data_IF_171981834869
#
_entry.id   IF_171981834869
#
_cell.length_a   1.000
_cell.length_b   1.000
_cell.length_c   1.000
_cell.angle_alpha   90.00
_cell.angle_beta   90.00
_cell.angle_gamma   90.00
#
_symmetry.space_group_name_H-M   'P 1'
#
loop_
_entity.id
_entity.type
_entity.pdbx_description
1 polymer ?
#
# COMPACT_ATOMS: atom_id res chain seq x y z
N UNK A 1 -11.25 2.35 5.75
CA UNK A 1 -11.45 3.97 6.73
C UNK A 1 -10.87 4.79 5.93
N UNK A 2 -11.54 6.08 6.43
CA UNK A 2 -10.76 7.15 6.36
C UNK A 2 -12.46 8.43 6.04
N UNK A 3 -12.04 9.24 5.26
CA UNK A 3 -12.39 10.47 4.58
C UNK A 3 -13.58 10.39 3.41
N UNK A 4 -14.50 9.29 3.53
CA UNK A 4 -15.53 8.26 2.43
C UNK A 4 -16.77 8.69 2.83
N UNK A 5 -17.87 8.55 1.74
CA UNK A 5 -18.73 8.41 2.37
C UNK A 5 -19.29 8.00 0.61
N UNK A 6 -19.71 6.32 0.38
CA UNK A 6 -20.75 5.75 -0.30
C UNK A 6 -21.79 5.57 -0.24
N UNK A 7 -22.90 5.17 -1.36
CA UNK A 7 -24.30 4.00 -1.11
C UNK A 7 -24.12 2.86 -1.73
N UNK A 8 -23.82 1.81 -1.35
CA UNK A 8 -23.85 0.49 -2.21
C UNK A 8 -25.70 0.07 -1.72
N UNK A 9 -26.24 -0.22 -2.73
CA UNK A 9 -27.37 -0.87 -2.74
C UNK A 9 -28.71 -0.35 -2.05
N UNK A 10 -28.52 1.01 -2.00
CA UNK A 10 -29.34 1.57 -1.39
C UNK A 10 -28.92 1.76 0.07
N UNK A 11 -27.66 1.53 0.48
CA UNK A 11 -27.21 1.64 1.79
C UNK A 11 -26.19 2.67 1.93
N UNK A 12 -26.35 3.85 3.06
CA UNK A 12 -25.37 4.80 2.43
C UNK A 12 -24.35 4.50 3.90
N UNK A 13 -23.10 4.18 3.51
CA UNK A 13 -21.85 4.33 4.21
C UNK A 13 -21.04 5.58 4.69
N UNK A 14 -21.35 5.86 5.68
CA UNK A 14 -20.46 7.28 6.17
C UNK A 14 -19.57 7.26 6.74
N UNK A 15 -18.17 7.09 6.34
CA UNK A 15 -16.87 6.61 7.26
C UNK A 15 -16.39 7.92 7.38
N UNK A 16 -17.07 9.42 7.17
CA UNK A 16 -16.65 11.06 7.38
C UNK A 16 -16.88 10.88 9.10
N UNK A 17 -18.32 10.49 9.32
CA UNK A 17 -18.04 11.21 10.94
C UNK A 17 -17.24 10.48 11.77
N UNK A 18 -16.71 9.15 11.27
CA UNK A 18 -16.13 8.04 12.06
C UNK A 18 -14.44 7.45 11.03
N UNK A 19 -13.92 8.40 10.70
CA UNK A 19 -12.61 8.37 10.04
C UNK A 19 -12.09 6.81 10.16
N UNK A 20 -11.78 6.79 11.25
CA UNK A 20 -11.34 5.82 11.84
C UNK A 20 -11.80 3.95 11.90
N UNK A 21 -12.75 4.36 11.76
CA UNK A 21 -13.49 3.20 11.83
C UNK A 21 -13.33 2.39 10.49
N UNK A 22 -12.83 1.21 10.80
CA UNK A 22 -12.89 -0.26 9.30
C UNK A 22 -14.30 -0.15 9.46
N UNK A 23 -14.56 -0.08 7.71
CA UNK A 23 -15.76 -1.06 6.96
C UNK A 23 -15.14 -2.11 5.92
N UNK A 24 -15.75 -2.95 5.91
CA UNK A 24 -15.49 -3.95 4.89
C UNK A 24 -15.73 -3.46 3.36
N UNK A 25 -14.99 -3.70 2.53
CA UNK A 25 -15.13 -3.68 0.76
C UNK A 25 -16.47 -4.04 0.40
N UNK A 26 -16.61 -3.45 -0.62
CA UNK A 26 -18.38 -3.77 -0.85
C UNK A 26 -18.02 -4.65 -1.47
N UNK A 27 -18.51 -5.79 -1.61
CA UNK A 27 -18.47 -6.85 -2.55
C UNK A 27 -19.01 -6.65 -4.53
N UNK A 28 -20.25 -5.97 -4.57
CA UNK A 28 -20.58 -5.62 -5.31
C UNK A 28 -20.02 -3.87 -6.14
N UNK A 29 -18.91 -4.09 -6.20
CA UNK A 29 -18.62 -2.37 -6.44
C UNK A 29 -19.07 -1.68 -7.74
N UNK A 30 -19.66 -2.32 -8.54
CA UNK A 30 -20.60 -1.71 -9.54
C UNK A 30 -21.58 -1.18 -9.05
N UNK A 31 -22.00 -1.45 -7.75
CA UNK A 31 -23.29 -1.16 -6.80
C UNK A 31 -22.92 0.50 -6.23
N UNK A 32 -21.83 0.65 -6.38
CA UNK A 32 -21.55 1.81 -5.84
C UNK A 32 -21.51 2.93 -6.55
N UNK A 33 -22.32 3.77 -5.74
CA UNK A 33 -22.83 4.92 -6.15
C UNK A 33 -22.54 6.17 -5.09
N UNK A 34 -22.73 7.74 -5.95
CA UNK A 34 -22.74 8.58 -4.99
C UNK A 34 -21.11 8.60 -4.15
N UNK A 35 -20.52 8.56 -4.50
CA UNK A 35 -19.11 8.42 -3.62
C UNK A 35 -18.55 10.32 -3.31
N UNK A 36 -18.27 10.58 -2.18
CA UNK A 36 -18.27 12.04 -1.94
C UNK A 36 -16.56 12.00 -0.70
N UNK A 37 -15.68 12.18 -1.42
CA UNK A 37 -14.58 12.27 -0.42
C UNK A 37 -14.31 13.72 -0.05
N UNK A 38 -13.65 14.07 1.30
CA UNK A 38 -12.59 15.31 1.19
C UNK A 38 -11.42 14.86 1.62
N UNK A 39 -10.80 13.75 1.01
CA UNK A 39 -9.86 13.28 1.81
C UNK A 39 -8.31 13.96 0.58
N UNK A 40 -6.91 13.79 1.04
CA UNK A 40 -6.30 14.47 -0.10
C UNK A 40 -5.44 13.46 -0.50
N UNK A 41 -5.69 12.20 -0.27
CA UNK A 41 -4.90 11.17 -0.94
C UNK A 41 -5.40 9.95 -0.29
N UNK A 42 -5.09 9.10 -1.47
CA UNK A 42 -5.42 6.93 -0.92
C UNK A 42 -4.36 6.45 -0.24
N UNK A 43 -4.33 6.00 0.77
CA UNK A 43 -3.04 4.92 1.55
C UNK A 43 -3.41 3.35 1.45
N UNK A 44 -2.61 2.80 0.64
CA UNK A 44 -3.01 1.26 0.50
C UNK A 44 -2.00 0.80 1.32
N UNK A 45 -2.59 -0.23 2.73
CA UNK A 45 -1.65 -1.01 3.00
C UNK A 45 -1.68 -2.36 3.02
N UNK A 46 -0.41 -3.13 3.18
CA UNK A 46 -0.33 -4.77 2.95
C UNK A 46 -0.84 -5.12 4.51
N UNK A 47 -0.46 -4.84 5.59
CA UNK A 47 -1.03 -5.69 6.74
C UNK A 47 -2.17 -5.15 7.70
N UNK A 48 -2.89 -6.25 7.82
CA UNK A 48 -4.13 -5.94 8.69
C UNK A 48 -3.68 -5.03 10.02
N UNK A 49 -2.62 -5.87 10.41
CA UNK A 49 -2.14 -5.44 12.25
C UNK A 49 -1.45 -4.00 11.58
N UNK A 50 -0.95 -3.35 10.56
CA UNK A 50 -0.87 -1.58 10.27
C UNK A 50 -1.86 -1.02 9.79
N UNK A 51 -2.76 -1.74 9.66
CA UNK A 51 -4.27 -1.07 9.69
C UNK A 51 -5.10 -0.49 10.25
N UNK A 52 -5.08 -1.82 11.49
CA UNK A 52 -5.01 -2.01 12.74
C UNK A 52 -4.70 -0.45 13.63
N UNK A 53 -3.31 -0.89 13.82
CA UNK A 53 -2.67 0.62 14.05
C UNK A 53 -2.79 2.18 14.09
N UNK A 54 -2.58 2.24 12.39
CA UNK A 54 -3.20 3.51 11.84
C UNK A 54 -4.59 4.07 12.49
N UNK A 55 -5.82 3.03 12.67
CA UNK A 55 -7.15 3.32 12.77
C UNK A 55 -6.86 3.66 14.76
N UNK A 56 -5.97 3.15 15.20
CA UNK A 56 -6.32 3.65 16.78
C UNK A 56 -5.14 4.56 16.97
N UNK A 57 -4.35 5.08 16.25
CA UNK A 57 -3.51 6.28 16.44
C UNK A 57 -4.24 7.53 15.81
N UNK A 58 -5.77 7.20 14.96
CA UNK A 58 -6.41 8.38 14.72
C UNK A 58 -6.02 9.01 13.38
N UNK A 59 -4.83 8.20 12.37
CA UNK A 59 -4.21 8.71 11.55
C UNK A 59 -5.10 9.28 10.23
N UNK A 60 -6.22 8.36 9.79
CA UNK A 60 -7.13 9.16 9.07
C UNK A 60 -8.04 10.76 9.41
N UNK A 61 -8.02 10.86 10.78
CA UNK A 61 -8.39 12.27 11.14
C UNK A 61 -7.30 13.57 10.79
N UNK A 62 -6.13 12.65 11.51
CA UNK A 62 -5.32 13.99 11.22
C UNK A 62 -4.53 14.35 9.92
N UNK A 63 -4.53 13.12 9.23
CA UNK A 63 -3.47 13.36 7.64
C UNK A 63 -4.72 13.69 6.44
N UNK A 64 -6.79 13.57 7.15
CA UNK A 64 -7.20 13.90 5.64
C UNK A 64 -6.96 12.51 4.35
N UNK A 65 -7.38 11.59 4.62
CA UNK A 65 -6.84 10.15 4.03
C UNK A 65 -7.74 9.39 3.79
N UNK A 66 -7.72 8.05 2.97
CA UNK A 66 -8.90 7.44 2.59
C UNK A 66 -7.90 5.97 3.17
N UNK A 67 -7.91 5.02 3.67
CA UNK A 67 -6.80 3.92 4.35
C UNK A 67 -7.64 2.90 3.51
N UNK A 68 -6.75 1.80 2.88
CA UNK A 68 -7.64 0.39 2.50
C UNK A 68 -6.40 -0.24 2.91
N UNK A 69 -6.92 -1.63 3.68
CA UNK A 69 -5.97 -2.87 3.72
C UNK A 69 -6.17 -3.97 2.66
N UNK A 70 -5.42 -4.60 2.12
CA UNK A 70 -5.40 -6.16 1.48
C UNK A 70 -5.58 -6.87 1.55
N UNK A 71 -5.06 -7.11 3.13
CA UNK A 71 -4.90 -8.29 4.15
C UNK A 71 -3.49 -9.28 3.43
N UNK A 72 -2.66 -8.64 2.44
CA UNK A 72 -1.92 -9.29 2.00
C UNK A 72 -2.15 -9.33 0.52
N UNK A 73 -2.17 -10.14 -0.26
CA UNK A 73 -2.45 -10.39 -2.06
C UNK A 73 -4.22 -9.93 -2.01
N UNK A 74 -4.08 -8.72 -2.68
CA UNK A 74 -5.82 -8.00 -2.88
C UNK A 74 -6.58 -9.09 -3.74
N UNK A 75 -7.78 -9.06 -3.27
CA UNK A 75 -8.94 -9.97 -4.34
C UNK A 75 -9.19 -8.85 -4.98
N UNK A 76 -10.04 -9.15 -5.82
CA UNK A 76 -10.89 -9.05 -6.82
C UNK A 76 -11.83 -7.43 -6.41
N UNK A 77 -12.41 -7.67 -5.50
CA UNK A 77 -13.39 -6.56 -4.76
C UNK A 77 -12.48 -5.10 -4.04
N UNK A 78 -11.61 -5.86 -3.91
CA UNK A 78 -10.64 -4.41 -3.61
C UNK A 78 -9.75 -3.93 -4.49
N UNK A 79 -9.29 -4.35 -5.38
CA UNK A 79 -9.08 -3.75 -6.52
C UNK A 79 -9.55 -3.45 -7.32
N UNK A 80 -11.14 -3.72 -7.26
CA UNK A 80 -11.92 -3.02 -8.22
C UNK A 80 -12.58 -1.39 -7.47
N UNK A 81 -12.67 -1.45 -6.37
CA UNK A 81 -13.01 -0.12 -5.47
C UNK A 81 -11.83 0.58 -5.30
N UNK A 82 -10.57 0.29 -5.25
CA UNK A 82 -9.54 1.30 -5.61
C UNK A 82 -9.71 1.84 -6.78
N UNK A 83 -9.45 1.09 -7.58
CA UNK A 83 -9.57 1.54 -8.76
C UNK A 83 -10.92 2.72 -8.85
N UNK A 84 -12.11 2.56 -8.47
CA UNK A 84 -13.21 3.08 -8.79
C UNK A 84 -13.05 4.47 -7.61
N UNK A 85 -12.59 4.49 -6.89
CA UNK A 85 -11.84 5.41 -6.35
C UNK A 85 -10.75 6.85 -6.34
N UNK A 86 -9.97 5.88 -7.35
CA UNK A 86 -9.03 6.71 -8.13
C UNK A 86 -9.55 6.96 -9.34
N UNK A 87 -10.52 6.30 -10.03
CA UNK A 87 -10.61 7.33 -11.47
C UNK A 87 -12.00 8.39 -10.49
N UNK A 88 -12.83 8.45 -9.67
CA UNK A 88 -13.67 9.39 -9.18
C UNK A 88 -13.32 9.99 -8.72
N UNK A 89 -12.29 9.94 -7.94
CA UNK A 89 -11.87 11.04 -6.80
C UNK A 89 -10.46 11.67 -7.75
N UNK A 90 -9.67 11.30 -8.47
CA UNK A 90 -8.16 11.41 -8.90
C UNK A 90 -7.10 11.73 -7.80
N UNK A 91 -7.53 11.10 -6.70
CA UNK A 91 -6.48 11.26 -5.80
C UNK A 91 -5.38 10.59 -5.87
N UNK A 92 -3.72 11.39 -5.46
CA UNK A 92 -3.06 10.37 -5.37
C UNK A 92 -2.74 9.38 -4.24
N UNK A 93 -2.41 8.34 -4.90
CA UNK A 93 -2.36 6.80 -4.33
C UNK A 93 -1.27 6.26 -3.69
N UNK A 94 -0.94 6.09 -2.77
CA UNK A 94 0.24 5.31 -2.12
C UNK A 94 0.24 4.18 -2.09
N UNK A 95 1.00 3.19 -1.65
CA UNK A 95 1.16 1.85 -1.10
C UNK A 95 2.20 1.93 -0.33
N UNK A 96 1.69 1.52 1.35
CA UNK A 96 3.09 0.59 2.50
C UNK A 96 3.01 -0.29 2.13
N UNK A 97 4.36 -1.56 2.04
CA UNK A 97 4.13 -2.68 1.60
C UNK A 97 5.32 -3.21 2.49
N UNK A 98 5.63 -4.58 3.02
CA UNK A 98 6.91 -4.80 3.80
C UNK A 98 8.03 -4.39 2.78
N UNK A 99 9.39 -4.66 3.89
CA UNK A 99 10.18 -4.61 2.87
C UNK A 99 10.76 -6.00 2.67
N UNK A 100 10.19 -7.02 1.60
CA UNK A 100 10.28 -7.95 1.03
C UNK A 100 9.96 -8.05 -0.21
N UNK A 101 10.21 -9.25 -1.12
CA UNK A 101 9.83 -9.86 -2.63
C UNK A 101 8.34 -9.76 -2.97
N UNK A 102 7.88 -9.86 -1.71
CA UNK A 102 6.50 -10.28 -1.20
C UNK A 102 5.84 -9.06 -1.70
N UNK A 103 5.81 -8.04 -0.80
CA UNK A 103 5.44 -6.55 -0.92
C UNK A 103 5.98 -5.72 -2.08
N UNK A 104 7.04 -6.11 -2.71
CA UNK A 104 6.60 -5.27 -4.12
C UNK A 104 6.16 -6.50 -4.85
N UNK A 105 5.63 -7.25 -4.87
CA UNK A 105 4.87 -8.45 -6.23
C UNK A 105 3.49 -8.10 -5.72
N UNK A 106 2.88 -7.98 -4.38
CA UNK A 106 1.57 -7.12 -4.42
C UNK A 106 1.50 -6.01 -4.58
N UNK A 107 2.27 -4.93 -4.48
CA UNK A 107 2.39 -3.51 -5.22
C UNK A 107 2.50 -3.80 -6.76
N UNK A 108 2.90 -4.61 -7.44
CA UNK A 108 3.24 -4.86 -8.80
C UNK A 108 1.63 -5.14 -9.30
N UNK A 109 1.06 -6.09 -8.45
CA UNK A 109 -0.46 -6.80 -8.76
C UNK A 109 -1.33 -5.30 -8.70
N UNK A 110 -1.00 -4.44 -7.65
CA UNK A 110 -2.05 -2.83 -7.47
C UNK A 110 -1.71 -2.46 -9.00
N UNK A 111 -0.49 -2.30 -9.18
CA UNK A 111 0.06 -1.30 -10.55
C UNK A 111 -0.01 -2.07 -11.79
N UNK A 112 -0.12 -3.46 -11.61
CA UNK A 112 0.18 -4.13 -13.61
C UNK A 112 -0.81 -4.87 -13.32
N UNK A 113 -1.31 -5.19 -12.54
CA UNK A 113 -2.70 -6.42 -12.55
C UNK A 113 -1.91 -7.86 -12.54
N UNK A 114 -2.66 -9.06 -11.89
CA UNK A 114 -2.21 -10.54 -12.13
C UNK A 114 -2.25 -11.11 -13.78
N UNK A 115 -0.96 -12.11 -13.76
CA UNK A 115 -1.03 -12.14 -15.74
C UNK A 115 -2.42 -13.12 -15.54
N UNK A 116 -2.95 -13.86 -14.57
CA UNK A 116 -3.82 -14.78 -14.52
C UNK A 116 -5.65 -13.93 -14.61
N UNK A 117 -5.28 -12.70 -14.80
CA UNK A 117 -6.63 -11.85 -15.14
C UNK A 117 -6.27 -10.58 -16.06
N UNK A 118 -5.39 -11.05 -17.18
CA UNK A 118 -4.90 -10.24 -17.76
C UNK A 118 -6.15 -9.26 -18.77
N UNK A 119 -7.65 -10.14 -18.69
CA UNK A 119 -8.70 -9.78 -19.54
C UNK A 119 -9.23 -8.50 -19.09
N UNK A 120 -9.63 -8.67 -17.72
CA UNK A 120 -9.87 -7.78 -16.86
C UNK A 120 -8.84 -6.64 -16.23
N UNK A 121 -7.36 -6.74 -16.52
CA UNK A 121 -6.27 -5.91 -15.84
C UNK A 121 -7.20 -4.12 -16.41
N UNK A 122 -7.75 -4.25 -17.23
CA UNK A 122 -8.00 -2.75 -17.55
C UNK A 122 -8.89 -2.23 -16.41
N UNK A 123 -9.74 -2.76 -15.72
CA UNK A 123 -11.04 -2.84 -14.47
C UNK A 123 -10.34 -2.83 -12.96
N UNK A 124 -9.12 -3.26 -12.72
CA UNK A 124 -8.13 -4.03 -11.63
C UNK A 124 -7.24 -3.51 -11.42
N UNK A 125 -6.36 -2.25 -12.28
CA UNK A 125 -5.15 -1.73 -12.01
C UNK A 125 -5.15 -0.34 -12.18
N UNK A 126 -4.28 0.35 -11.12
CA UNK A 126 -4.17 1.37 -10.48
C UNK A 126 -2.76 2.32 -10.97
N UNK A 127 -2.32 2.00 -12.17
CA UNK A 127 -1.18 2.79 -12.57
C UNK A 127 -0.37 3.72 -12.34
N UNK A 128 -1.17 4.68 -11.87
CA UNK A 128 -0.76 5.71 -10.71
C UNK A 128 -0.32 5.05 -9.28
N UNK A 129 -0.21 4.75 -8.75
CA UNK A 129 0.49 4.25 -7.71
C UNK A 129 1.70 3.96 -7.64
N UNK A 130 1.87 4.33 -5.80
CA UNK A 130 3.41 4.43 -5.66
C UNK A 130 3.53 4.49 -4.98
N UNK A 131 4.82 3.84 -4.52
CA UNK A 131 5.45 3.48 -3.35
C UNK A 131 6.38 3.88 -2.37
N UNK A 132 5.49 3.76 -1.40
CA UNK A 132 5.70 4.85 -0.33
C UNK A 132 6.69 3.87 0.72
N UNK A 133 6.78 2.85 0.37
CA UNK A 133 7.85 2.14 1.44
C UNK A 133 7.12 1.02 1.64
N UNK A 134 7.94 -0.18 2.99
CA UNK A 134 9.50 0.09 3.37
C UNK A 134 10.24 0.12 2.32
N UNK A 135 11.40 0.52 2.26
CA UNK A 135 12.52 0.52 1.75
C UNK A 135 13.91 -0.16 2.25
N UNK A 136 14.84 -0.75 1.13
CA UNK A 136 15.43 -1.33 1.72
C UNK A 136 16.80 -0.15 2.53
N UNK A 137 16.75 1.06 2.07
CA UNK A 137 17.63 1.91 2.90
C UNK A 137 17.16 3.13 3.77
N UNK A 138 16.24 2.47 3.81
CA UNK A 138 15.23 3.30 5.53
C UNK A 138 15.32 2.01 6.52
N UNK A 139 15.77 0.75 6.47
CA UNK A 139 16.51 0.87 8.10
C UNK A 139 17.41 1.11 8.55
N UNK A 140 18.38 1.28 7.57
CA UNK A 140 20.21 2.49 8.02
C UNK A 140 19.00 3.68 8.56
N UNK A 141 18.31 4.44 7.70
CA UNK A 141 17.83 6.21 7.78
C UNK A 141 17.09 5.74 9.45
N UNK A 142 15.99 5.07 9.70
CA UNK A 142 15.23 5.22 10.84
C UNK A 142 16.49 4.39 11.60
N UNK A 143 17.05 3.79 11.84
CA UNK A 143 17.53 2.78 12.90
C UNK A 143 16.97 1.00 13.41
N UNK A 144 16.79 1.01 12.19
CA UNK A 144 15.20 -0.12 12.52
C UNK A 144 16.51 -1.09 13.37
N UNK A 145 16.20 -1.32 14.49
CA UNK A 145 17.07 -3.06 15.46
C UNK A 145 17.19 -4.01 14.49
N UNK A 146 18.43 -4.12 14.75
CA UNK A 146 19.02 -5.49 13.75
C UNK A 146 18.75 -6.93 14.11
N UNK A 147 17.49 -7.16 15.82
CA UNK A 147 17.03 -7.93 15.58
C UNK A 147 15.58 -7.78 14.93
N UNK A 148 15.19 -7.21 14.22
CA UNK A 148 13.92 -7.13 13.38
C UNK A 148 14.47 -7.34 12.00
N UNK A 149 16.15 -7.45 11.87
CA UNK A 149 16.32 -7.80 10.10
C UNK A 149 16.10 -9.10 10.03
N UNK A 150 15.82 -9.69 9.42
CA UNK A 150 15.44 -10.96 8.78
C UNK A 150 16.60 -11.26 7.51
N UNK A 151 17.31 -12.35 7.83
CA UNK A 151 17.96 -12.32 6.05
C UNK A 151 17.38 -13.17 5.20
N UNK A 152 17.54 -12.79 4.06
CA UNK A 152 16.56 -13.47 2.60
C UNK A 152 16.71 -14.55 2.48
N UNK A 153 16.04 -15.26 2.52
CA UNK A 153 15.97 -16.84 1.97
C UNK A 153 15.95 -16.72 0.56
N UNK A 154 16.59 -18.49 0.04
CA UNK A 154 16.85 -18.77 -0.97
C UNK A 154 15.80 -18.67 -1.66
N UNK A 155 14.55 -18.78 -1.57
CA UNK A 155 13.42 -18.54 -1.95
C UNK A 155 12.88 -16.97 -2.31
N UNK A 156 13.30 -16.20 -1.66
CA UNK A 156 13.03 -14.77 -1.80
C UNK A 156 13.84 -14.53 -2.23
N UNK A 157 15.36 -14.64 -2.55
CA UNK A 157 16.21 -14.05 -3.83
C UNK A 157 15.94 -14.87 -5.00
N UNK A 158 15.38 -15.57 -5.47
CA UNK A 158 14.75 -16.21 -6.30
C UNK A 158 13.70 -15.88 -7.02
N UNK A 159 12.63 -15.25 -5.99
CA UNK A 159 11.59 -14.62 -6.52
C UNK A 159 11.86 -12.90 -6.97
N UNK A 160 12.55 -12.25 -6.01
CA UNK A 160 13.26 -10.78 -6.56
C UNK A 160 14.16 -10.63 -7.73
N UNK A 161 14.79 -12.32 -8.44
CA UNK A 161 15.79 -11.70 -9.47
C UNK A 161 14.67 -12.50 -10.59
N UNK A 162 13.34 -12.93 -10.57
CA UNK A 162 12.84 -13.78 -10.93
C UNK A 162 11.65 -11.60 -11.83
N UNK A 163 11.59 -11.33 -10.39
CA UNK A 163 11.09 -9.56 -10.18
C UNK A 163 12.30 -9.18 -11.21
N UNK A 164 12.79 -9.08 -10.89
CA UNK A 164 13.72 -8.03 -12.04
C UNK A 164 13.96 -8.41 -13.45
N UNK A 165 13.53 -9.58 -13.93
CA UNK A 165 13.00 -10.58 -15.42
C UNK A 165 12.24 -9.74 -16.23
N UNK A 166 11.00 -9.12 -14.91
CA UNK A 166 9.42 -8.63 -15.72
C UNK A 166 9.81 -7.03 -16.88
N UNK A 167 9.57 -7.40 -17.69
CA UNK A 167 9.62 -6.32 -18.96
C UNK A 167 9.32 -4.62 -18.04
N UNK A 168 7.84 -4.90 -17.36
CA UNK A 168 7.68 -3.39 -16.69
C UNK A 168 8.90 -3.22 -15.79
N UNK A 169 9.17 -3.97 -15.09
CA UNK A 169 10.14 -3.67 -14.16
C UNK A 169 11.91 -2.54 -14.78
N UNK A 170 11.65 -3.29 -15.76
CA UNK A 170 13.09 -2.91 -17.04
C UNK A 170 12.24 -1.37 -17.77
N UNK A 171 11.34 -0.95 -17.77
CA UNK A 171 10.63 -0.29 -18.83
C UNK A 171 9.94 1.04 -18.07
N UNK A 172 8.84 0.50 -17.32
CA UNK A 172 8.17 1.35 -16.42
C UNK A 172 8.73 1.83 -14.97
N UNK A 173 9.32 1.06 -14.52
CA UNK A 173 9.75 1.76 -12.78
C UNK A 173 10.96 1.02 -12.85
N UNK A 174 12.15 2.18 -13.37
CA UNK A 174 13.23 1.73 -13.32
C UNK A 174 13.41 1.71 -11.83
N UNK A 175 12.59 2.63 -11.08
CA UNK A 175 13.70 3.35 -9.60
C UNK A 175 13.02 1.78 -8.90
N UNK A 176 11.95 0.81 -9.24
CA UNK A 176 11.38 0.13 -8.35
C UNK A 176 12.38 -0.85 -8.07
N UNK A 177 13.15 -1.41 -9.98
CA UNK A 177 14.47 -2.28 -10.17
C UNK A 177 15.61 -2.09 -8.95
N UNK A 178 16.20 -0.80 -9.10
CA UNK A 178 17.04 0.11 -8.16
C UNK A 178 16.64 -0.61 -6.97
N UNK A 179 15.58 -0.49 -6.15
CA UNK A 179 15.27 -0.45 -4.41
C UNK A 179 15.58 -2.33 -4.33
N UNK A 180 15.53 -3.59 -5.54
CA UNK A 180 15.46 -4.96 -5.91
C UNK A 180 16.85 -5.29 -5.68
N UNK A 181 17.29 -4.66 -6.27
CA UNK A 181 18.78 -4.68 -6.43
C UNK A 181 19.34 -4.73 -5.01
N UNK A 182 19.05 -3.18 -4.42
CA UNK A 182 19.85 -3.13 -3.10
C UNK A 182 19.79 -3.66 -2.38
N UNK A 183 18.33 -4.59 -1.80
CA UNK A 183 17.64 -5.32 -1.36
C UNK A 183 18.10 -7.00 -0.94
N UNK A 184 18.61 -7.16 -2.62
CA UNK A 184 19.43 -8.46 -3.43
C UNK A 184 21.11 -8.21 -2.24
N UNK A 185 21.62 -6.79 -2.91
CA UNK A 185 23.02 -6.79 -2.40
C UNK A 185 22.80 -6.60 -0.77
N UNK A 186 22.03 -6.10 -0.18
CA UNK A 186 22.10 -6.23 1.05
C UNK A 186 21.94 -7.64 2.01
N UNK A 187 20.91 -8.58 1.03
CA UNK A 187 20.71 -9.87 1.68
C UNK A 187 19.57 -9.65 3.05
N UNK A 188 19.09 -8.85 3.30
CA UNK A 188 18.10 -8.76 4.49
C UNK A 188 16.64 -7.99 3.94
N UNK A 189 15.58 -8.62 4.84
CA UNK A 189 13.95 -8.03 5.09
C UNK A 189 14.26 -7.56 6.11
N UNK A 190 12.90 -6.91 6.10
CA UNK A 190 12.08 -6.90 7.42
C UNK A 190 10.43 -6.22 7.14
N UNK A 191 9.39 -6.77 8.63
CA UNK A 191 8.18 -5.69 8.04
C UNK A 191 7.71 -4.80 8.84
N UNK A 192 7.21 -4.23 8.03
CA UNK A 192 6.54 -2.36 8.28
C UNK A 192 6.56 -2.45 10.16
N UNK A 193 6.20 -3.60 11.25
CA UNK A 193 5.84 -3.38 11.96
C UNK A 193 7.49 -3.25 12.90
N UNK A 194 8.47 -3.65 12.22
CA UNK A 194 10.18 -3.38 12.64
C UNK A 194 10.34 -1.80 12.85
N UNK A 195 9.61 -1.07 11.86
CA UNK A 195 9.67 0.61 12.07
C UNK A 195 9.07 0.88 13.47
N UNK A 196 7.87 0.31 13.91
CA UNK A 196 7.20 0.50 15.04
C UNK A 196 8.18 -0.01 16.16
N UNK A 197 9.42 -0.51 16.57
CA UNK A 197 9.96 -1.42 17.30
C UNK A 197 10.38 -0.37 18.70
N UNK A 198 11.35 0.87 18.17
CA UNK A 198 11.22 2.33 18.44
C UNK A 198 10.54 2.62 19.45
N UNK A 199 9.41 3.43 18.60
CA UNK A 199 7.94 3.80 19.41
C UNK A 199 6.93 3.26 18.69
N UNK A 200 5.81 3.05 19.31
CA UNK A 200 4.84 2.51 19.04
C UNK A 200 4.31 3.15 17.73
N UNK A 201 4.17 4.69 17.81
CA UNK A 201 3.54 5.65 16.62
C UNK A 201 4.36 6.36 15.77
N UNK A 202 5.66 5.61 15.91
CA UNK A 202 6.76 6.31 14.71
C UNK A 202 5.95 6.30 13.18
N UNK A 203 5.35 5.30 12.86
CA UNK A 203 4.93 4.54 11.71
C UNK A 203 4.04 5.62 11.35
N UNK A 204 3.01 6.01 12.46
CA UNK A 204 1.63 6.99 12.00
C UNK A 204 2.36 8.40 12.21
N UNK A 205 3.16 8.88 12.94
CA UNK A 205 3.46 10.15 13.38
C UNK A 205 4.65 11.13 12.50
N UNK A 206 5.70 10.35 12.42
CA UNK A 206 7.05 10.76 11.73
C UNK A 206 7.28 9.68 10.60
N UNK A 207 7.25 8.39 10.03
CA UNK A 207 7.73 7.78 8.84
C UNK A 207 6.58 8.05 7.98
N UNK A 208 5.24 8.05 7.98
CA UNK A 208 4.06 7.94 6.23
C UNK A 208 4.21 9.54 6.09
N UNK A 209 4.06 10.69 7.00
CA UNK A 209 3.45 12.59 6.61
C UNK A 209 5.03 12.19 6.18
N UNK A 210 6.57 12.26 6.82
CA UNK A 210 7.66 12.71 6.32
C UNK A 210 8.10 12.35 5.04
N UNK A 211 7.54 11.21 4.69
CA UNK A 211 7.78 10.20 3.10
C UNK A 211 7.21 10.78 2.06
N UNK A 212 5.61 10.76 2.85
CA UNK A 212 4.62 12.10 1.98
C UNK A 212 5.13 13.18 1.73
N UNK A 213 5.40 14.28 2.58
CA UNK A 213 5.37 15.51 2.40
C UNK A 213 7.01 15.87 1.70
N UNK A 214 8.08 14.96 2.37
CA UNK A 214 9.18 14.68 1.16
C UNK A 214 9.88 13.91 0.31
N UNK A 215 8.19 14.00 -0.66
CA UNK A 215 8.34 13.15 -1.86
C UNK A 215 9.33 11.92 -2.04
N UNK A 216 9.24 11.40 -0.82
CA UNK A 216 9.96 9.85 -1.04
C UNK A 216 9.19 8.84 -1.07
N UNK A 217 8.50 8.59 -2.35
CA UNK A 217 8.22 7.70 -2.72
C UNK A 217 8.41 7.86 -4.31
N UNK A 218 8.10 6.32 -4.98
CA UNK A 218 8.81 6.16 -6.30
C UNK A 218 7.65 5.25 -7.07
#
# INVERSE_FOLDING_TARGET
>A
MGWLQFVEAGRKFDCINSPNTAHPIPVYVEEVENIISVAQYILVVEKESVFQRLANDQFCKRNHCIVISGRGYPDVPTRRFLQLLTEKLCLPTYCLVDCDPYGVDILATYRFGSMQMAYDAKFLRVPGIRWLGAFPLDCDTYCVPKQCLLPLTEEDKRRAQAMLQRCYMQREVPKWRIEIEVLLEKGVKYELEALSACSLSFLTEEYIPSKIQGGGYI
#
